data_IF_107493476657
#
_entry.id   IF_107493476657
#
_cell.length_a   1.000
_cell.length_b   1.000
_cell.length_c   1.000
_cell.angle_alpha   90.00
_cell.angle_beta   90.00
_cell.angle_gamma   90.00
#
_symmetry.space_group_name_H-M   'P 1'
#
loop_
_entity.id
_entity.type
_entity.pdbx_description
1 polymer ?
#
# COMPACT_ATOMS: atom_id res chain seq x y z
N UNK A 1 6.28 -36.65 2.35
CA UNK A 1 6.98 -35.79 1.47
C UNK A 1 5.90 -35.82 0.35
N UNK A 2 4.95 -34.64 0.65
CA UNK A 2 3.76 -34.81 -0.89
C UNK A 2 4.51 -33.85 -2.19
N UNK A 3 4.28 -34.22 -2.99
CA UNK A 3 4.98 -33.64 -4.26
C UNK A 3 4.47 -32.29 -4.18
N UNK A 4 4.96 -31.14 -4.25
CA UNK A 4 3.94 -30.25 -4.60
C UNK A 4 3.53 -29.68 -5.88
N UNK A 5 1.94 -29.92 -5.86
CA UNK A 5 1.54 -30.45 -7.03
C UNK A 5 1.28 -28.72 -7.86
N UNK A 6 2.16 -28.33 -8.15
CA UNK A 6 2.15 -27.03 -8.78
C UNK A 6 3.46 -27.30 -9.78
N UNK A 7 3.37 -27.72 -11.02
CA UNK A 7 4.03 -27.55 -12.34
C UNK A 7 3.97 -25.93 -12.71
N UNK A 8 4.00 -24.95 -12.00
CA UNK A 8 4.68 -23.64 -12.07
C UNK A 8 5.30 -23.41 -13.14
N UNK A 9 5.67 -24.18 -13.51
CA UNK A 9 7.29 -23.86 -14.39
C UNK A 9 7.18 -24.66 -15.69
N UNK A 10 6.54 -26.00 -15.67
CA UNK A 10 5.98 -26.80 -16.59
C UNK A 10 4.96 -25.82 -17.72
N UNK A 11 6.14 -25.11 -18.63
CA UNK A 11 5.40 -24.17 -19.41
C UNK A 11 5.21 -25.16 -20.79
N UNK A 12 4.25 -26.15 -20.47
CA UNK A 12 3.10 -27.21 -21.34
C UNK A 12 2.56 -26.01 -22.20
N UNK A 13 2.43 -25.35 -23.20
CA UNK A 13 1.61 -24.43 -24.35
C UNK A 13 0.36 -23.69 -23.85
N UNK A 14 -0.17 -23.74 -22.18
CA UNK A 14 -1.39 -23.28 -21.52
C UNK A 14 -0.77 -21.22 -21.26
N UNK A 15 -1.61 -20.94 -21.54
CA UNK A 15 -1.68 -19.11 -20.58
C UNK A 15 -1.71 -19.44 -19.24
N UNK A 16 -0.64 -19.08 -18.80
CA UNK A 16 0.50 -18.80 -17.31
C UNK A 16 -1.32 -18.06 -16.52
N UNK A 17 -1.66 -18.89 -15.53
CA UNK A 17 -2.64 -18.09 -15.00
C UNK A 17 -2.32 -16.71 -14.14
N UNK A 18 -1.25 -16.58 -13.96
CA UNK A 18 -0.40 -15.30 -13.54
C UNK A 18 -0.96 -14.05 -14.79
N UNK A 19 -0.29 -15.32 -16.17
CA UNK A 19 -0.31 -13.93 -16.58
C UNK A 19 -1.96 -13.29 -17.50
N UNK A 20 -2.65 -14.40 -17.84
CA UNK A 20 -4.40 -13.64 -17.47
C UNK A 20 -4.51 -12.29 -16.83
N UNK A 21 -4.46 -12.56 -15.64
CA UNK A 21 -4.81 -11.45 -14.75
C UNK A 21 -3.71 -10.05 -14.48
N UNK A 22 -2.39 -10.69 -14.71
CA UNK A 22 -1.89 -9.13 -16.18
C UNK A 22 -2.44 -8.89 -16.67
N UNK A 23 -2.78 -9.46 -17.82
CA UNK A 23 -3.53 -8.94 -19.29
C UNK A 23 -4.92 -8.32 -18.97
N UNK A 24 -5.51 -8.81 -17.97
CA UNK A 24 -6.89 -8.27 -16.75
C UNK A 24 -6.56 -7.17 -16.74
N UNK A 25 -5.68 -6.65 -15.77
CA UNK A 25 -5.23 -5.06 -14.94
C UNK A 25 -4.75 -4.39 -16.19
N UNK A 26 -3.89 -4.66 -17.12
CA UNK A 26 -3.51 -3.99 -17.57
C UNK A 26 -4.24 -3.33 -19.24
N UNK A 27 -5.01 -4.40 -19.35
CA UNK A 27 -6.26 -3.76 -20.34
C UNK A 27 -6.55 -2.41 -21.02
N UNK A 28 -7.38 -1.83 -19.16
CA UNK A 28 -7.39 -0.35 -19.86
C UNK A 28 -6.49 0.52 -20.22
N UNK A 29 -5.22 0.08 -20.12
CA UNK A 29 -3.49 0.62 -20.83
C UNK A 29 -3.03 0.65 -21.74
N UNK A 30 -3.44 1.39 -23.07
CA UNK A 30 -2.45 1.42 -24.46
C UNK A 30 -1.42 0.51 -24.04
N UNK A 31 -0.46 -0.11 -24.86
CA UNK A 31 0.52 -0.71 -25.02
C UNK A 31 1.80 0.16 -25.12
N UNK A 32 1.45 1.59 -25.88
CA UNK A 32 2.52 2.41 -26.28
C UNK A 32 2.82 3.37 -24.45
N UNK A 33 1.71 3.23 -23.87
CA UNK A 33 1.63 4.19 -22.07
C UNK A 33 2.26 2.87 -21.42
N UNK A 34 1.84 1.87 -21.60
CA UNK A 34 2.60 0.79 -20.51
C UNK A 34 4.32 0.32 -21.05
N UNK A 35 4.36 0.71 -22.59
CA UNK A 35 6.21 0.67 -22.93
C UNK A 35 7.03 1.84 -22.26
N UNK A 36 6.50 3.30 -22.43
CA UNK A 36 6.81 4.37 -21.81
C UNK A 36 7.44 4.27 -20.21
N UNK A 37 6.01 3.72 -19.73
CA UNK A 37 5.78 3.82 -17.83
C UNK A 37 7.37 3.04 -17.73
N UNK A 38 7.23 1.50 -18.15
CA UNK A 38 7.94 0.76 -17.68
C UNK A 38 9.11 0.68 -18.76
N UNK A 39 9.84 1.19 -19.39
CA UNK A 39 11.03 1.71 -20.24
C UNK A 39 11.30 -0.03 -21.29
N UNK A 40 9.62 -0.48 -21.89
CA UNK A 40 10.31 -1.70 -22.54
C UNK A 40 9.99 -1.26 -23.74
N UNK A 41 9.85 -1.77 -24.88
CA UNK A 41 9.30 -2.34 -26.24
C UNK A 41 7.68 -2.12 -26.35
N UNK A 42 7.03 -1.58 -27.09
CA UNK A 42 5.65 -1.47 -27.85
C UNK A 42 5.38 -2.93 -27.62
N UNK A 43 6.21 -3.82 -28.40
CA UNK A 43 5.85 -5.26 -28.56
C UNK A 43 5.87 -6.21 -27.07
N UNK A 44 6.89 -5.69 -26.34
CA UNK A 44 6.69 -6.31 -24.99
C UNK A 44 5.67 -6.20 -24.45
N UNK A 45 5.32 -4.76 -24.24
CA UNK A 45 4.01 -4.48 -23.63
C UNK A 45 2.69 -4.97 -24.33
N UNK A 46 2.78 -5.33 -25.45
CA UNK A 46 1.70 -5.95 -25.78
C UNK A 46 1.61 -7.31 -25.55
N UNK A 47 3.05 -8.08 -25.64
CA UNK A 47 2.81 -9.63 -24.91
C UNK A 47 2.30 -9.48 -23.64
N UNK A 48 2.47 -8.78 -22.73
CA UNK A 48 1.95 -8.59 -21.14
C UNK A 48 0.60 -8.22 -21.27
N UNK A 49 -0.58 -7.64 -22.55
CA UNK A 49 -1.62 -7.67 -22.98
C UNK A 49 -2.33 -8.62 -23.06
N UNK A 50 -1.33 -9.86 -24.04
CA UNK A 50 -1.75 -11.24 -24.61
C UNK A 50 -1.54 -12.14 -23.43
N UNK A 51 -1.01 -11.82 -22.37
CA UNK A 51 -1.06 -12.73 -20.98
C UNK A 51 -0.01 -13.37 -21.06
N UNK A 52 1.38 -13.18 -21.36
CA UNK A 52 2.36 -13.27 -21.01
C UNK A 52 2.86 -12.58 -20.27
N UNK A 53 3.76 -13.68 -19.34
CA UNK A 53 4.84 -13.54 -17.83
C UNK A 53 5.59 -12.33 -18.41
N UNK A 54 5.81 -11.29 -17.62
CA UNK A 54 6.40 -10.78 -17.73
C UNK A 54 8.11 -11.06 -17.10
N UNK A 55 8.86 -11.08 -17.57
CA UNK A 55 10.37 -11.11 -17.20
C UNK A 55 10.32 -10.70 -15.06
N UNK A 56 10.65 -11.17 -14.27
CA UNK A 56 11.12 -10.84 -13.09
C UNK A 56 11.66 -8.96 -12.75
N UNK A 57 12.42 -8.78 -13.43
CA UNK A 57 12.72 -7.64 -13.59
C UNK A 57 11.75 -6.63 -13.81
N UNK A 58 10.67 -6.75 -14.83
CA UNK A 58 9.43 -6.05 -14.73
C UNK A 58 8.14 -6.31 -14.13
N UNK A 59 7.89 -7.41 -13.60
CA UNK A 59 7.39 -7.73 -12.58
C UNK A 59 7.33 -6.87 -11.25
N UNK A 60 8.00 -7.04 -10.81
CA UNK A 60 8.98 -6.34 -9.74
C UNK A 60 8.74 -4.46 -9.85
N UNK A 61 8.74 -3.92 -11.16
CA UNK A 61 8.80 -3.06 -11.61
C UNK A 61 7.17 -2.04 -11.21
N UNK A 62 6.36 -3.09 -11.86
CA UNK A 62 4.64 -3.11 -11.91
C UNK A 62 3.99 -3.21 -9.97
N UNK A 63 4.98 -3.91 -9.74
CA UNK A 63 4.44 -4.02 -8.50
C UNK A 63 4.50 -3.10 -7.50
N UNK A 64 5.95 -2.24 -7.68
CA UNK A 64 6.83 -1.08 -7.11
C UNK A 64 5.55 0.00 -8.00
N UNK A 65 5.17 -0.17 -9.06
CA UNK A 65 4.85 1.37 -9.62
C UNK A 65 2.87 0.92 -9.07
N UNK A 66 2.23 0.01 -8.63
CA UNK A 66 0.75 -0.03 -8.71
C UNK A 66 0.63 -0.40 -7.19
N UNK A 67 1.56 -0.83 -6.26
CA UNK A 67 1.61 -1.20 -5.22
C UNK A 67 0.97 -2.83 -4.77
N UNK A 68 0.68 -2.89 -3.90
CA UNK A 68 -0.32 -4.28 -2.72
C UNK A 68 -1.47 -4.79 -3.72
N UNK A 69 -2.64 -3.59 -3.75
CA UNK A 69 -3.81 -4.13 -4.74
C UNK A 69 -3.47 -4.90 -6.69
N UNK A 70 -2.36 -4.68 -6.75
CA UNK A 70 -1.59 -5.49 -8.16
C UNK A 70 -1.14 -6.75 -7.92
N UNK A 71 -0.36 -6.88 -6.50
CA UNK A 71 0.49 -8.14 -6.78
C UNK A 71 -0.73 -8.90 -5.97
N UNK A 72 -1.61 -8.48 -5.20
CA UNK A 72 -3.16 -9.26 -4.41
C UNK A 72 -3.58 -9.85 -5.69
N UNK A 73 -4.29 -8.75 -7.08
CA UNK A 73 -5.01 -9.62 -7.59
C UNK A 73 -4.14 -10.28 -8.69
N UNK A 74 -3.03 -9.94 -8.82
CA UNK A 74 -1.87 -10.74 -10.22
C UNK A 74 -1.50 -12.29 -9.15
N UNK A 75 -1.22 -12.41 -8.02
CA UNK A 75 -1.10 -13.37 -7.69
C UNK A 75 -2.01 -14.10 -6.67
N UNK A 76 -3.30 -13.87 -6.74
CA UNK A 76 -4.32 -14.48 -5.66
C UNK A 76 -4.49 -15.77 -6.44
N UNK A 77 -4.57 -15.89 -7.79
CA UNK A 77 -3.98 -17.77 -8.13
C UNK A 77 -3.71 -18.19 -7.23
N UNK A 78 -2.09 -18.24 -7.24
CA UNK A 78 -1.12 -18.41 -6.30
C UNK A 78 -1.30 -18.54 -4.76
N UNK A 79 -1.73 -17.48 -4.51
CA UNK A 79 -2.11 -17.16 -3.32
C UNK A 79 -3.19 -18.02 -2.41
N UNK A 80 -4.11 -18.49 -3.28
CA UNK A 80 -5.56 -19.05 -3.05
C UNK A 80 -5.13 -20.39 -2.57
N UNK A 81 -5.70 -20.92 -1.64
CA UNK A 81 -5.56 -22.73 -0.77
C UNK A 81 -4.28 -22.73 -0.32
N UNK A 82 -3.10 -21.21 0.10
CA UNK A 82 -2.52 -21.98 1.18
C UNK A 82 -3.00 -22.34 2.07
N UNK A 83 -2.55 -23.40 2.98
CA UNK A 83 -3.56 -23.62 4.00
C UNK A 83 -3.77 -22.04 4.97
N UNK A 84 -4.91 -22.53 5.95
CA UNK A 84 -5.12 -21.74 7.15
C UNK A 84 -3.69 -21.26 7.76
N UNK A 85 -3.31 -22.88 8.01
CA UNK A 85 -1.99 -22.78 8.28
C UNK A 85 -0.88 -22.17 8.08
N UNK A 86 -0.33 -22.18 7.07
CA UNK A 86 0.74 -21.09 6.23
C UNK A 86 0.58 -20.06 6.50
N UNK A 87 -0.77 -19.59 6.21
CA UNK A 87 -1.27 -17.65 6.70
C UNK A 87 -0.50 -17.79 7.79
N UNK A 88 -0.78 -18.51 8.75
CA UNK A 88 -0.84 -18.13 10.07
C UNK A 88 0.94 -18.39 10.87
N UNK A 89 1.69 -19.50 10.12
CA UNK A 89 2.37 -19.12 10.32
C UNK A 89 3.30 -18.29 9.46
N UNK A 90 3.23 -17.63 8.58
CA UNK A 90 3.44 -16.05 8.21
C UNK A 90 3.43 -15.15 8.71
N UNK A 91 1.79 -15.09 9.16
CA UNK A 91 1.95 -13.88 9.77
C UNK A 91 2.74 -13.77 11.47
N UNK A 92 2.75 -15.02 12.20
CA UNK A 92 3.44 -15.54 12.98
C UNK A 92 5.08 -14.82 12.96
N UNK A 93 5.54 -15.26 11.69
CA UNK A 93 6.77 -14.69 11.60
C UNK A 93 7.26 -13.38 11.29
N UNK A 94 6.26 -13.05 10.58
CA UNK A 94 5.93 -10.80 10.53
C UNK A 94 6.03 -10.45 11.94
N UNK A 95 4.56 -10.93 12.98
CA UNK A 95 4.93 -10.59 14.28
C UNK A 95 6.43 -10.51 15.48
N UNK A 96 6.76 -11.58 14.74
CA UNK A 96 8.34 -11.76 15.73
C UNK A 96 9.34 -10.90 15.00
N UNK A 97 9.37 -10.28 13.70
CA UNK A 97 10.37 -9.27 12.91
C UNK A 97 9.77 -7.96 13.52
N UNK A 98 8.78 -8.06 13.54
CA UNK A 98 8.45 -6.67 14.07
C UNK A 98 8.27 -6.24 15.35
N UNK A 99 7.93 -7.37 16.17
CA UNK A 99 8.86 -7.14 18.12
C UNK A 99 9.86 -7.12 18.09
N UNK A 100 11.00 -7.98 17.36
CA UNK A 100 11.99 -7.70 17.30
C UNK A 100 12.55 -6.47 17.34
N UNK A 101 12.11 -5.64 15.96
CA UNK A 101 12.36 -4.18 15.54
C UNK A 101 12.27 -3.09 16.78
N UNK A 102 10.60 -3.49 16.76
CA UNK A 102 10.47 -2.83 18.34
C UNK A 102 11.21 -2.23 19.30
N UNK A 103 11.65 -4.13 19.83
CA UNK A 103 12.47 -3.92 21.00
C UNK A 103 13.94 -3.79 20.79
N UNK A 104 14.36 -3.42 19.15
CA UNK A 104 15.68 -2.41 19.07
C UNK A 104 15.32 -1.09 19.18
N UNK A 105 14.59 -0.61 18.84
CA UNK A 105 14.19 0.79 18.84
C UNK A 105 14.01 1.23 19.85
N UNK A 106 13.35 0.41 21.10
CA UNK A 106 13.06 0.69 22.08
C UNK A 106 14.93 1.05 23.18
N UNK A 107 15.73 0.22 23.13
CA UNK A 107 16.62 0.28 23.73
C UNK A 107 17.67 1.06 23.12
N UNK A 108 17.71 1.42 21.38
CA UNK A 108 18.50 2.83 21.01
C UNK A 108 17.70 3.94 21.84
N UNK A 109 16.52 3.74 21.87
CA UNK A 109 15.48 5.14 22.94
C UNK A 109 16.32 5.30 23.99
N UNK A 110 16.07 4.22 24.67
CA UNK A 110 16.86 4.28 26.12
C UNK A 110 18.82 4.32 26.17
N UNK A 111 19.06 3.62 25.22
CA UNK A 111 20.49 4.51 25.30
C UNK A 111 20.70 5.51 25.03
N UNK A 112 20.14 6.43 24.03
CA UNK A 112 19.85 7.47 23.78
C UNK A 112 19.03 8.66 24.29
N UNK A 113 18.14 8.22 25.37
CA UNK A 113 17.48 8.84 25.97
C UNK A 113 18.42 9.17 27.83
N UNK A 114 19.67 8.74 27.70
CA UNK A 114 20.82 8.88 28.62
C UNK A 114 20.44 10.28 28.29
N UNK A 115 20.20 11.18 29.43
CA UNK A 115 20.20 12.52 29.64
C UNK A 115 21.53 12.74 29.68
N UNK A 116 22.18 12.95 28.66
CA UNK A 116 23.92 13.75 28.85
C UNK A 116 24.48 14.27 29.99
N UNK A 117 24.75 13.95 30.92
CA UNK A 117 24.89 15.11 31.96
C UNK A 117 24.84 16.74 31.35
N UNK A 118 23.78 17.31 31.82
CA UNK A 118 23.28 18.34 31.48
C UNK A 118 24.76 19.43 31.78
N UNK A 119 25.15 19.97 31.11
CA UNK A 119 26.85 20.65 31.08
C UNK A 119 26.21 21.43 31.91
N UNK A 120 26.89 20.86 33.36
CA UNK A 120 27.02 21.66 34.56
C UNK A 120 27.46 23.08 34.54
N UNK A 121 27.46 24.22 34.43
CA UNK A 121 27.90 25.03 33.95
C UNK A 121 27.26 25.85 32.99
N UNK A 122 25.75 26.20 33.51
CA UNK A 122 25.37 27.51 33.36
C UNK A 122 25.51 28.47 34.57
N UNK A 123 26.84 29.02 34.07
CA UNK A 123 27.31 29.91 35.47
C UNK A 123 26.46 30.77 35.66
N UNK A 124 26.23 31.24 37.07
CA UNK A 124 24.60 32.17 37.46
C UNK A 124 25.49 33.42 36.88
N UNK A 125 24.85 34.66 35.67
CA UNK A 125 25.33 35.54 35.49
C UNK A 125 24.79 36.42 36.79
N UNK A 126 25.80 37.04 37.10
CA UNK A 126 26.12 38.03 38.12
C UNK A 126 25.11 39.20 38.04
N UNK A 127 24.25 39.19 39.22
CA UNK A 127 23.22 40.83 39.29
C UNK A 127 23.85 41.85 38.93
N UNK A 128 23.49 42.51 37.51
CA UNK A 128 23.91 44.05 37.63
C UNK A 128 23.77 44.80 36.45
N UNK A 129 22.50 44.38 35.97
CA UNK A 129 21.77 45.35 34.94
C UNK A 129 20.55 45.20 35.08
N UNK A 130 20.32 46.82 35.02
CA UNK A 130 18.76 47.09 35.07
C UNK A 130 17.95 46.75 34.04
N UNK A 131 16.32 47.02 34.85
CA UNK A 131 15.62 46.57 33.69
C UNK A 131 15.00 47.53 32.78
N UNK A 132 14.25 46.64 31.59
CA UNK A 132 13.34 47.20 30.90
C UNK A 132 12.59 46.61 30.60
N UNK A 133 11.10 46.95 30.41
CA UNK A 133 9.72 45.97 30.56
C UNK A 133 9.64 45.61 29.82
N UNK A 134 8.99 43.87 29.36
CA UNK A 134 8.08 42.98 28.73
C UNK A 134 8.21 41.71 29.32
N UNK A 135 7.11 41.75 30.28
CA UNK A 135 6.77 40.46 30.62
C UNK A 135 5.71 39.93 29.44
N UNK A 136 6.22 38.41 29.16
CA UNK A 136 5.02 37.79 29.06
C UNK A 136 5.29 36.55 29.67
N UNK A 137 3.99 36.19 31.25
CA UNK A 137 3.76 35.37 31.53
C UNK A 137 3.61 34.04 30.51
N UNK A 138 4.50 33.25 31.08
CA UNK A 138 4.02 31.49 30.27
C UNK A 138 4.39 30.61 31.62
N UNK A 139 3.86 31.20 32.28
CA UNK A 139 3.54 30.22 33.22
C UNK A 139 2.53 29.26 33.23
N UNK A 140 1.85 27.59 32.56
CA UNK A 140 0.71 26.86 32.58
C UNK A 140 0.11 27.19 31.53
N UNK A 141 0.85 26.44 30.34
CA UNK A 141 0.05 25.95 28.97
C UNK A 141 0.70 25.53 28.04
N UNK A 142 1.54 23.90 28.79
CA UNK A 142 2.22 22.80 27.50
C UNK A 142 0.35 21.85 27.48
N UNK A 143 -0.27 22.28 26.79
CA UNK A 143 -1.93 21.99 26.94
C UNK A 143 -1.89 21.40 25.46
N UNK A 144 -1.72 19.82 25.61
CA UNK A 144 -2.62 18.87 24.55
C UNK A 144 -1.70 19.31 23.27
N UNK A 145 -1.07 20.26 22.58
CA UNK A 145 -0.46 20.60 21.35
C UNK A 145 0.45 20.06 21.32
N UNK A 146 1.55 20.18 22.27
CA UNK A 146 3.26 19.73 21.99
C UNK A 146 2.53 18.08 21.93
N UNK A 147 1.71 17.49 22.99
CA UNK A 147 1.24 16.03 22.41
C UNK A 147 0.43 15.24 21.43
N UNK A 148 -0.01 16.34 20.54
CA UNK A 148 -0.70 16.49 19.15
C UNK A 148 0.46 16.24 18.26
N UNK A 149 1.31 17.37 18.09
CA UNK A 149 2.19 17.34 17.09
C UNK A 149 3.37 16.48 17.40
N UNK A 150 3.71 15.72 18.19
CA UNK A 150 4.48 14.38 18.37
C UNK A 150 3.93 13.75 17.96
N UNK A 151 2.43 12.98 18.12
CA UNK A 151 1.44 11.84 17.54
C UNK A 151 1.45 12.20 16.11
N UNK A 152 0.92 13.52 15.37
CA UNK A 152 1.56 13.40 14.34
C UNK A 152 2.76 13.17 13.45
N UNK A 153 4.01 13.54 14.09
CA UNK A 153 4.78 13.28 13.74
C UNK A 153 5.27 11.97 13.77
N UNK A 154 4.90 11.04 14.57
CA UNK A 154 4.80 9.41 14.36
C UNK A 154 4.15 8.94 13.34
N UNK A 155 3.04 9.43 13.48
CA UNK A 155 1.90 8.95 12.03
C UNK A 155 2.49 9.13 10.81
N UNK A 156 2.65 10.92 10.76
CA UNK A 156 3.60 10.81 9.67
C UNK A 156 5.30 9.93 8.85
N UNK A 157 5.69 9.70 9.65
CA UNK A 157 6.59 8.50 9.62
C UNK A 157 6.33 8.03 9.40
N UNK A 158 5.66 6.86 10.39
CA UNK A 158 4.93 5.63 9.53
C UNK A 158 4.32 5.35 8.50
N UNK A 159 3.97 6.81 7.47
CA UNK A 159 3.70 6.47 6.33
C UNK A 159 1.97 6.04 6.39
N UNK A 160 1.42 6.86 7.78
CA UNK A 160 -0.13 6.34 7.69
C UNK A 160 -0.55 7.81 7.08
N UNK A 161 -0.87 7.61 5.68
CA UNK A 161 -1.48 9.22 4.85
C UNK A 161 -2.95 9.53 5.78
N UNK A 162 -3.06 10.73 6.22
CA UNK A 162 -3.50 11.33 7.12
C UNK A 162 -4.10 12.55 6.07
N UNK A 163 -4.12 12.56 5.22
CA UNK A 163 -4.69 12.72 3.92
C UNK A 163 -6.30 12.32 3.78
N UNK A 164 -7.33 13.16 4.32
CA UNK A 164 -8.41 12.87 3.77
C UNK A 164 -8.80 12.66 2.43
N UNK A 165 -8.84 11.60 1.92
CA UNK A 165 -9.04 11.05 0.67
C UNK A 165 -9.86 11.80 -0.25
N UNK A 166 -9.73 12.67 -1.10
CA UNK A 166 -10.93 13.96 -1.27
C UNK A 166 -11.90 12.62 -3.08
N UNK A 167 -11.47 11.24 -2.97
CA UNK A 167 -12.14 10.59 -3.53
C UNK A 167 -13.30 9.67 -2.74
N UNK A 168 -13.16 10.14 -1.71
CA UNK A 168 -13.95 9.20 -0.46
C UNK A 168 -15.17 9.64 -0.58
N UNK A 169 -15.46 10.98 -0.70
CA UNK A 169 -16.39 11.75 -1.39
C UNK A 169 -17.28 12.07 -2.07
N UNK A 170 -17.49 10.33 -2.90
CA UNK A 170 -18.08 10.07 -4.33
C UNK A 170 -19.51 10.01 -3.97
N UNK A 171 -20.41 11.03 -3.88
CA UNK A 171 -21.90 10.74 -3.56
C UNK A 171 -22.44 9.23 -4.54
N UNK A 172 -22.92 8.41 -3.59
CA UNK A 172 -23.55 7.06 -4.48
C UNK A 172 -25.09 7.80 -4.84
N UNK A 173 -24.83 8.85 -6.30
CA UNK A 173 -25.31 9.34 -7.15
C UNK A 173 -26.46 7.64 -7.86
N UNK A 174 -27.18 7.40 -7.42
CA UNK A 174 -28.39 6.50 -8.05
C UNK A 174 -27.80 6.24 -9.35
N UNK A 175 -27.55 4.84 -9.52
CA UNK A 175 -27.24 4.37 -10.59
C UNK A 175 -29.10 4.17 -10.83
N UNK A 176 -29.87 4.92 -11.52
CA UNK A 176 -31.24 4.62 -12.02
C UNK A 176 -30.71 3.70 -13.10
N UNK A 177 -31.25 2.20 -12.71
CA UNK A 177 -30.77 1.41 -13.93
C UNK A 177 -32.22 1.64 -14.72
N UNK A 178 -32.02 1.96 -15.86
CA UNK A 178 -32.97 2.27 -17.47
C UNK A 178 -33.22 0.62 -17.47
N UNK A 179 -34.26 -0.13 -17.67
CA UNK A 179 -34.97 -0.98 -17.99
C UNK A 179 -35.15 -1.19 -19.44
N UNK A 180 -34.44 -1.96 -19.76
CA UNK A 180 -34.55 -2.11 -21.62
C UNK A 180 -35.98 -2.79 -22.00
N UNK A 181 -36.40 -2.53 -22.93
CA UNK A 181 -37.71 -2.83 -23.33
C UNK A 181 -37.67 -4.07 -23.84
N UNK A 182 -38.56 -4.68 -23.36
CA UNK A 182 -39.10 -6.05 -23.61
C UNK A 182 -39.97 -6.28 -25.20
N UNK A 183 -39.10 -6.60 -26.10
CA UNK A 183 -39.72 -6.91 -27.32
C UNK A 183 -40.80 -8.17 -27.08
N UNK A 184 -42.12 -7.60 -27.19
CA UNK A 184 -42.98 -8.71 -26.79
C UNK A 184 -43.20 -9.43 -28.38
N UNK A 185 -42.94 -10.94 -28.39
CA UNK A 185 -42.90 -11.50 -29.35
C UNK A 185 -44.16 -11.77 -29.71
N UNK A 186 -44.95 -11.38 -30.19
CA UNK A 186 -46.27 -11.53 -31.19
C UNK A 186 -46.66 -12.36 -32.18
N UNK A 187 -47.09 -13.39 -32.22
CA UNK A 187 -47.66 -14.40 -32.68
C UNK A 187 -47.11 -14.43 -33.99
N UNK A 188 -47.16 -15.72 -34.35
CA UNK A 188 -47.76 -15.97 -36.11
C UNK A 188 -48.02 -17.66 -35.33
N UNK A 189 -49.20 -17.75 -35.33
CA UNK A 189 -49.89 -19.20 -35.44
C UNK A 189 -50.15 -18.63 -37.33
N UNK A 190 -49.82 -19.75 -38.14
CA UNK A 190 -50.26 -20.01 -39.26
C UNK A 190 -50.79 -21.38 -39.20
N UNK A 191 -52.08 -21.43 -39.74
CA UNK A 191 -53.30 -22.12 -39.76
C UNK A 191 -53.49 -22.03 -40.97
N UNK A 192 -52.80 -23.79 -41.73
CA UNK A 192 -53.57 -24.33 -42.74
C UNK A 192 -52.58 -25.10 -43.51
#
# INVERSE_FOLDING_TARGET
MGAFPIDFLSAGQGVHPVGERIAAWVDPYPAKVLAARFAVSVKTAESWRAGHFPQMRHLLAMVEAWGEGFAAHVFAPVLGEAPLAHRLDRLARELTIIQGEVADGLSAVSAGAGLGPLPAGVAAQPPGASPSAARPALAGALSGRVAWAVLAAVLLWHGLDTSPDPHAMRPVAARLVKPAPVKTARGRLQSI
#
